data_IF_898317478806
#
_entry.id   IF_898317478806
#
_cell.length_a   1.000
_cell.length_b   1.000
_cell.length_c   1.000
_cell.angle_alpha   90.00
_cell.angle_beta   90.00
_cell.angle_gamma   90.00
#
_symmetry.space_group_name_H-M   'P 1'
#
loop_
_entity.id
_entity.type
_entity.pdbx_description
1 polymer ?
#
# COMPACT_ATOMS: atom_id res chain seq x y z
N UNK A 1 7.09 2.76 0.70
CA UNK A 1 5.57 2.92 -0.21
C UNK A 1 5.50 1.58 -0.75
N UNK A 2 3.90 1.31 -0.56
CA UNK A 2 3.50 -0.05 -1.42
C UNK A 2 3.04 0.43 -2.20
N UNK A 3 3.08 -0.40 -3.53
CA UNK A 3 2.72 -0.33 -4.52
C UNK A 3 2.20 -1.23 -5.38
N UNK A 4 0.92 -0.93 -6.21
CA UNK A 4 -0.19 -2.16 -6.53
C UNK A 4 -0.58 -2.86 -5.41
N UNK A 5 -0.92 -1.94 -4.21
CA UNK A 5 -1.22 -2.98 -2.80
C UNK A 5 -2.63 -3.61 -3.19
N UNK A 6 -2.69 -5.09 -2.76
CA UNK A 6 -3.99 -5.41 -2.80
C UNK A 6 -5.06 -5.24 -1.78
N UNK A 7 -5.52 -3.92 -1.66
CA UNK A 7 -5.97 -2.81 -0.90
C UNK A 7 -7.15 -2.17 -1.92
N UNK A 8 -8.37 -2.28 -1.58
CA UNK A 8 -9.38 -1.78 -2.38
C UNK A 8 -10.70 -2.29 -2.02
N UNK A 9 -11.50 -1.83 -2.58
CA UNK A 9 -13.23 -2.07 -1.89
C UNK A 9 -14.18 -3.09 -2.87
N UNK A 10 -15.07 -3.82 -2.90
CA UNK A 10 -15.41 -4.57 -3.60
C UNK A 10 -15.67 -4.39 -4.90
N UNK A 11 -15.29 -4.79 -6.09
CA UNK A 11 -15.06 -3.95 -7.36
C UNK A 11 -16.50 -4.48 -7.75
N UNK A 12 -17.10 -3.79 -8.64
CA UNK A 12 -18.98 -3.36 -9.02
C UNK A 12 -19.21 -4.84 -9.52
N UNK A 13 -18.08 -5.34 -10.57
CA UNK A 13 -18.59 -6.54 -10.95
C UNK A 13 -19.26 -7.36 -10.08
N UNK A 14 -18.91 -7.37 -8.65
CA UNK A 14 -19.09 -8.87 -7.85
C UNK A 14 -20.12 -8.43 -6.94
N UNK A 15 -20.92 -7.42 -6.60
CA UNK A 15 -22.33 -6.43 -6.09
C UNK A 15 -23.22 -7.31 -6.11
N UNK A 16 -23.40 -7.84 -7.99
CA UNK A 16 -24.67 -8.42 -8.32
C UNK A 16 -24.72 -10.16 -7.34
N UNK A 17 -23.22 -10.56 -6.68
CA UNK A 17 -23.12 -11.80 -6.75
C UNK A 17 -23.72 -12.36 -6.21
N UNK A 18 -24.98 -12.87 -5.19
CA UNK A 18 -25.58 -13.47 -4.31
C UNK A 18 -24.96 -13.82 -2.80
N UNK A 19 -23.52 -14.63 -3.08
CA UNK A 19 -22.37 -14.17 -1.64
C UNK A 19 -22.48 -12.85 -1.85
N UNK A 20 -22.44 -11.88 -1.91
CA UNK A 20 -21.74 -10.40 -1.84
C UNK A 20 -23.00 -9.96 -1.33
N UNK A 21 -23.93 -10.00 -2.22
CA UNK A 21 -25.43 -9.53 -1.37
C UNK A 21 -26.03 -9.67 -0.43
N UNK A 22 -25.31 -11.43 -0.03
CA UNK A 22 -25.39 -11.22 1.75
C UNK A 22 -24.51 -11.08 2.48
N UNK A 23 -23.63 -10.83 2.25
CA UNK A 23 -22.42 -10.01 3.34
C UNK A 23 -22.61 -8.95 2.98
N UNK A 24 -22.66 -8.33 2.79
CA UNK A 24 -23.03 -6.54 2.52
C UNK A 24 -24.21 -6.39 3.39
N UNK A 25 -25.25 -7.14 3.37
CA UNK A 25 -26.50 -7.11 3.90
C UNK A 25 -26.33 -7.11 5.26
N UNK A 26 -25.84 -8.69 5.82
CA UNK A 26 -25.67 -8.95 6.96
C UNK A 26 -24.48 -7.83 7.75
N UNK A 27 -23.50 -7.41 7.23
CA UNK A 27 -22.74 -6.12 7.70
C UNK A 27 -23.17 -4.51 7.58
N UNK A 28 -24.87 -4.26 7.22
CA UNK A 28 -25.35 -3.24 6.74
C UNK A 28 -24.63 -1.92 6.52
N UNK A 29 -23.33 -2.72 4.91
CA UNK A 29 -22.48 -1.77 4.48
C UNK A 29 -22.98 -1.50 3.11
N UNK A 30 -22.72 -0.41 2.60
CA UNK A 30 -22.69 -0.09 0.78
C UNK A 30 -21.57 -1.33 0.30
N UNK A 31 -21.82 -2.02 -0.77
CA UNK A 31 -20.61 -2.54 -0.99
C UNK A 31 -19.28 -2.00 -1.30
N UNK A 32 -19.53 -0.84 -2.19
CA UNK A 32 -18.47 0.26 -2.57
C UNK A 32 -17.57 0.57 -1.36
N UNK A 33 -17.97 0.57 -0.42
CA UNK A 33 -17.39 0.66 0.87
C UNK A 33 -16.91 -0.39 1.58
N UNK A 34 -16.64 -1.87 1.22
CA UNK A 34 -16.41 -2.74 2.11
C UNK A 34 -15.03 -3.00 1.42
N UNK A 35 -14.07 -3.74 1.82
CA UNK A 35 -12.85 -3.89 1.55
C UNK A 35 -12.94 -5.67 0.79
N UNK A 36 -12.27 -5.63 -0.43
CA UNK A 36 -11.93 -6.70 -1.06
C UNK A 36 -11.44 -7.78 0.21
N UNK A 37 -11.89 -9.29 0.42
CA UNK A 37 -10.83 -9.53 1.46
C UNK A 37 -10.92 -11.06 0.71
N UNK A 38 -10.42 -11.67 0.37
CA UNK A 38 -9.79 -13.09 0.15
C UNK A 38 -10.42 -14.19 1.03
N UNK A 39 -10.47 -13.81 2.28
CA UNK A 39 -10.93 -14.65 3.38
C UNK A 39 -12.79 -14.78 3.22
N UNK A 40 -13.17 -13.57 2.91
CA UNK A 40 -14.54 -13.82 2.81
C UNK A 40 -15.30 -13.88 1.26
N UNK A 41 -14.27 -13.23 0.32
CA UNK A 41 -14.84 -12.86 -0.74
C UNK A 41 -14.61 -14.21 -1.81
N UNK A 42 -13.99 -14.94 -1.42
CA UNK A 42 -12.76 -15.52 -2.54
C UNK A 42 -13.64 -16.39 -3.78
N UNK A 43 -15.02 -17.25 -3.65
CA UNK A 43 -15.79 -17.13 -4.41
C UNK A 43 -16.22 -16.35 -5.14
N UNK A 44 -16.42 -15.46 -4.80
CA UNK A 44 -17.00 -14.33 -6.05
C UNK A 44 -15.70 -13.71 -6.66
N UNK A 45 -14.40 -14.02 -6.12
CA UNK A 45 -13.21 -13.52 -6.80
C UNK A 45 -12.40 -14.47 -8.06
N UNK A 46 -12.96 -15.47 -8.33
CA UNK A 46 -12.74 -16.11 -9.20
C UNK A 46 -12.49 -15.81 -10.42
N UNK A 47 -13.42 -15.03 -11.13
CA UNK A 47 -13.99 -14.35 -12.10
C UNK A 47 -13.18 -12.86 -12.70
N UNK A 48 -12.52 -12.35 -11.34
CA UNK A 48 -11.91 -11.12 -11.41
C UNK A 48 -10.42 -11.18 -12.07
N UNK A 49 -10.05 -10.06 -12.91
CA UNK A 49 -9.15 -10.27 -13.51
C UNK A 49 -7.74 -10.42 -12.54
N UNK A 50 -6.86 -10.35 -12.51
CA UNK A 50 -5.38 -10.75 -11.59
C UNK A 50 -6.10 -11.12 -10.48
N UNK A 51 -7.08 -11.60 -9.86
CA UNK A 51 -7.78 -12.40 -8.73
C UNK A 51 -6.19 -12.84 -7.45
N UNK A 52 -5.38 -13.57 -8.27
CA UNK A 52 -3.70 -13.74 -7.56
C UNK A 52 -3.07 -13.06 -6.82
N UNK A 53 -3.44 -11.94 -7.42
CA UNK A 53 -2.70 -10.66 -6.93
C UNK A 53 -4.02 -9.44 -5.75
N UNK A 54 -5.37 -9.90 -6.03
CA UNK A 54 -6.02 -8.89 -5.26
C UNK A 54 -6.15 -9.56 -3.73
N UNK A 55 -7.37 -8.25 -3.29
CA UNK A 55 -8.33 -8.82 -1.78
C UNK A 55 -7.41 -9.82 -0.71
N UNK A 56 -5.91 -8.93 -0.27
CA UNK A 56 -4.81 -9.29 0.81
C UNK A 56 -5.19 -7.60 1.71
N UNK A 57 -5.56 -7.21 1.93
CA UNK A 57 -5.65 -6.12 2.95
C UNK A 57 -4.96 -6.62 4.25
N UNK A 58 -4.86 -7.74 4.79
CA UNK A 58 -3.88 -8.40 5.84
C UNK A 58 -2.06 -8.05 5.44
N UNK A 59 -1.83 -8.37 4.05
CA UNK A 59 -0.82 -8.19 3.52
C UNK A 59 -0.05 -6.84 4.36
N UNK A 60 -1.06 -5.86 3.26
CA UNK A 60 -0.76 -4.84 3.50
C UNK A 60 -0.93 -4.17 5.08
N UNK A 61 -1.99 -4.56 5.64
CA UNK A 61 -1.85 -4.37 7.24
C UNK A 61 -0.49 -4.46 7.98
N UNK A 62 -0.08 -5.56 7.76
CA UNK A 62 1.45 -6.20 8.34
C UNK A 62 2.36 -5.35 7.71
N UNK A 63 2.88 -4.92 6.56
CA UNK A 63 3.42 -4.19 5.84
C UNK A 63 3.56 -2.62 6.62
N UNK A 64 2.41 -2.00 6.79
CA UNK A 64 2.01 -0.63 7.24
C UNK A 64 2.27 -1.27 8.99
N UNK A 65 2.08 -1.98 9.62
CA UNK A 65 2.41 -2.12 10.98
C UNK A 65 4.19 -2.32 11.27
N UNK A 66 4.88 -2.50 10.00
CA UNK A 66 6.19 -2.79 10.34
C UNK A 66 6.52 -1.36 9.82
N UNK A 67 6.49 -0.51 9.17
CA UNK A 67 6.70 1.26 8.53
C UNK A 67 6.34 1.87 9.80
N UNK A 68 4.81 1.62 10.40
CA UNK A 68 4.27 2.66 11.48
C UNK A 68 4.89 2.93 12.78
N UNK A 69 5.57 1.59 13.68
CA UNK A 69 5.43 1.53 14.56
C UNK A 69 7.41 1.41 14.50
N UNK A 70 7.71 2.58 13.52
CA UNK A 70 9.54 2.81 13.73
C UNK A 70 9.60 4.06 13.98
N UNK A 71 11.05 4.01 14.49
CA UNK A 71 11.76 5.41 14.86
C UNK A 71 11.72 6.31 14.07
N UNK A 72 11.78 6.17 12.97
CA UNK A 72 11.82 6.95 11.37
C UNK A 72 10.76 7.25 11.29
N UNK A 73 9.58 6.54 11.66
CA UNK A 73 8.08 7.16 11.28
C UNK A 73 7.62 8.58 12.26
N UNK A 74 8.10 7.96 13.58
CA UNK A 74 8.25 8.62 14.79
C UNK A 74 8.77 10.32 14.83
N UNK A 75 9.86 10.37 14.24
CA UNK A 75 10.53 11.53 13.86
C UNK A 75 10.26 12.37 12.96
N UNK A 76 9.25 11.54 11.97
CA UNK A 76 8.67 12.62 10.49
C UNK A 76 9.46 12.13 9.86
N UNK A 77 10.74 11.42 9.80
CA UNK A 77 11.82 11.09 8.41
C UNK A 77 11.23 9.92 7.52
N UNK A 78 10.09 9.45 7.97
CA UNK A 78 9.39 8.26 7.05
C UNK A 78 7.91 8.93 6.52
N UNK A 79 7.99 9.16 5.39
CA UNK A 79 6.87 9.28 4.78
C UNK A 79 6.07 7.91 3.84
N UNK A 80 4.91 7.28 4.69
CA UNK A 80 4.33 5.98 4.00
C UNK A 80 3.16 6.54 2.67
N UNK A 81 3.23 6.00 1.85
CA UNK A 81 1.85 5.82 0.92
C UNK A 81 1.81 4.50 0.48
N UNK A 82 0.45 4.34 0.34
CA UNK A 82 0.01 3.16 -0.43
C UNK A 82 -0.94 3.51 -1.78
N UNK A 83 -0.11 2.61 -2.86
CA UNK A 83 -0.77 2.91 -4.02
C UNK A 83 -1.34 1.56 -4.65
N UNK A 84 -2.66 1.56 -4.47
CA UNK A 84 -3.90 0.53 -4.61
C UNK A 84 -3.73 0.20 -5.72
N UNK A 85 -4.02 -1.25 -6.18
CA UNK A 85 -4.39 -1.96 -7.31
C UNK A 85 -5.06 -1.08 -8.40
N UNK A 86 -6.09 -0.26 -7.46
CA UNK A 86 -7.39 0.42 -8.44
C UNK A 86 -6.54 2.26 -8.40
N UNK A 87 -5.28 2.13 -8.41
CA UNK A 87 -4.92 3.75 -8.74
C UNK A 87 -5.04 4.73 -7.82
N UNK A 88 -5.84 3.86 -6.44
CA UNK A 88 -6.03 5.12 -5.41
C UNK A 88 -4.71 5.14 -4.37
N UNK A 89 -4.55 6.37 -4.10
CA UNK A 89 -3.54 6.64 -3.30
C UNK A 89 -3.90 7.37 -1.94
N UNK A 90 -3.10 6.32 -0.84
CA UNK A 90 -3.35 6.36 0.50
C UNK A 90 -2.36 6.91 1.13
N UNK A 91 -2.37 8.34 1.83
CA UNK A 91 -1.28 8.73 2.47
C UNK A 91 -1.48 8.61 4.05
N UNK A 92 -0.61 8.66 4.66
CA UNK A 92 -0.44 8.41 6.47
C UNK A 92 0.11 9.79 6.73
N UNK A 93 -0.58 10.27 7.90
CA UNK A 93 -0.18 11.47 8.55
C UNK A 93 1.01 11.17 9.21
N UNK A 94 2.27 11.42 10.01
CA UNK A 94 3.26 11.59 10.69
C UNK A 94 2.52 11.04 12.07
N UNK A 95 1.21 11.68 12.61
CA UNK A 95 0.77 11.24 13.73
C UNK A 95 -0.36 9.97 14.24
N UNK A 96 -0.39 9.24 13.15
CA UNK A 96 -1.18 8.34 12.54
C UNK A 96 -0.78 7.23 13.32
N UNK A 97 -2.05 6.48 14.31
CA UNK A 97 -1.51 5.50 14.87
C UNK A 97 -2.51 4.12 14.17
N UNK A 98 -1.63 2.96 13.67
CA UNK A 98 -2.46 2.28 12.88
C UNK A 98 -3.04 1.05 14.23
N UNK A 99 -4.47 0.65 13.93
CA UNK A 99 -5.05 -0.54 15.02
C UNK A 99 -3.80 -1.68 14.72
N UNK A 100 -4.03 -2.47 15.62
CA UNK A 100 -2.77 -3.99 15.68
C UNK A 100 -3.82 -4.92 15.24
N UNK A 101 -4.94 -4.98 15.06
CA UNK A 101 -6.43 -5.77 15.22
C UNK A 101 -6.71 -5.97 13.94
N UNK A 102 -6.80 -6.36 13.17
CA UNK A 102 -7.05 -6.39 11.41
C UNK A 102 -8.67 -5.89 11.62
N UNK A 103 -9.32 -6.64 12.18
CA UNK A 103 -10.65 -6.11 12.09
C UNK A 103 -10.68 -4.64 11.74
N UNK A 104 -10.03 -4.27 13.64
CA UNK A 104 -10.42 -2.56 13.33
C UNK A 104 -9.48 -1.71 12.27
N UNK A 105 -8.42 -2.23 11.79
CA UNK A 105 -7.91 -1.86 10.18
C UNK A 105 -8.61 -1.45 9.43
N UNK A 106 -9.17 -2.95 8.79
CA UNK A 106 -9.80 -2.83 7.67
C UNK A 106 -11.01 -1.99 8.23
N UNK A 107 -11.61 -1.97 9.48
CA UNK A 107 -12.88 -0.91 9.43
C UNK A 107 -12.50 0.55 9.34
N UNK A 108 -11.50 0.85 9.69
CA UNK A 108 -10.90 2.53 9.44
C UNK A 108 -10.35 2.69 8.06
N UNK A 109 -9.80 1.69 7.18
CA UNK A 109 -9.72 2.04 5.74
C UNK A 109 -10.97 1.95 5.38
N UNK A 110 -12.26 1.07 5.62
CA UNK A 110 -13.27 1.38 4.85
C UNK A 110 -14.02 2.51 5.12
N UNK A 111 -13.73 2.89 6.08
CA UNK A 111 -14.15 4.75 6.90
C UNK A 111 -13.91 5.73 5.86
N UNK A 112 -12.04 5.68 5.62
CA UNK A 112 -11.93 6.44 5.14
C UNK A 112 -11.81 6.37 4.07
N UNK A 113 -12.49 5.29 2.57
CA UNK A 113 -12.88 5.05 1.30
C UNK A 113 -14.51 5.88 1.67
N UNK A 114 -15.36 5.72 2.11
CA UNK A 114 -16.01 6.06 2.29
C UNK A 114 -16.41 7.79 2.50
N UNK A 115 -15.82 8.41 3.51
CA UNK A 115 -15.05 9.61 3.78
C UNK A 115 -14.51 10.33 2.18
N UNK A 116 -13.63 9.88 1.05
CA UNK A 116 -13.21 10.59 0.44
C UNK A 116 -14.16 10.06 -0.63
N UNK A 117 -15.02 9.40 -0.65
CA UNK A 117 -15.91 9.18 -1.64
C UNK A 117 -16.81 10.90 -1.07
N UNK A 118 -17.40 10.68 -0.26
CA UNK A 118 -18.32 11.92 0.22
C UNK A 118 -17.47 13.09 -0.35
N UNK A 119 -16.17 13.36 0.25
CA UNK A 119 -15.74 14.75 -0.10
C UNK A 119 -15.37 15.37 -1.97
N UNK A 120 -15.31 14.11 -2.36
CA UNK A 120 -15.63 14.76 -4.19
C UNK A 120 -16.82 15.11 -4.28
N UNK A 121 -17.64 14.98 -3.50
CA UNK A 121 -18.78 15.34 -3.65
C UNK A 121 -18.76 17.13 -3.01
N UNK A 122 -18.14 17.49 -2.08
CA UNK A 122 -18.25 18.64 -1.22
C UNK A 122 -17.07 19.14 -1.45
N UNK A 123 -16.41 19.89 -2.80
CA UNK A 123 -15.61 21.07 -3.01
C UNK A 123 -15.20 21.61 -1.65
N UNK A 124 -13.91 21.94 -1.27
CA UNK A 124 -13.45 22.78 -0.26
C UNK A 124 -12.88 22.64 1.15
N UNK A 125 -13.40 21.20 1.69
CA UNK A 125 -12.67 20.91 3.00
C UNK A 125 -11.07 20.90 2.98
N UNK A 126 -10.52 21.26 3.80
CA UNK A 126 -8.94 21.63 4.17
C UNK A 126 -9.40 20.52 5.61
N UNK A 127 -9.03 19.41 5.95
CA UNK A 127 -9.53 19.01 6.41
C UNK A 127 -7.88 18.15 7.00
N UNK A 128 -7.69 18.43 8.30
CA UNK A 128 -6.16 17.27 8.88
C UNK A 128 -6.22 16.31 9.08
N UNK A 129 -6.97 15.58 8.12
CA UNK A 129 -7.19 13.93 8.42
C UNK A 129 -5.77 13.00 8.45
N UNK A 130 -5.82 11.97 9.39
CA UNK A 130 -4.71 11.08 9.64
C UNK A 130 -4.60 10.35 8.45
N UNK A 131 -5.72 10.22 7.56
CA UNK A 131 -5.62 9.29 6.18
C UNK A 131 -6.12 10.00 5.02
N UNK A 132 -5.48 10.03 4.25
CA UNK A 132 -6.08 10.94 2.99
C UNK A 132 -5.84 9.80 1.73
N UNK A 133 -7.04 9.53 1.17
CA UNK A 133 -7.42 8.76 0.11
C UNK A 133 -7.85 9.99 -1.40
N UNK A 134 -6.97 9.38 -2.03
CA UNK A 134 -7.15 10.15 -4.01
C UNK A 134 -7.09 9.34 -4.74
N UNK A 135 -7.99 9.46 -5.52
CA UNK A 135 -8.04 8.90 -7.30
C UNK A 135 -6.58 9.38 -7.31
N UNK A 136 -5.45 8.60 -7.75
CA UNK A 136 -4.42 9.07 -8.39
C UNK A 136 -3.01 7.58 -8.69
N UNK A 137 -3.01 8.07 -9.94
CA UNK A 137 -1.94 6.99 -10.24
C UNK A 137 -0.57 6.68 -9.75
N UNK A 138 0.57 5.72 -9.57
CA UNK A 138 1.67 5.93 -9.48
C UNK A 138 2.68 6.94 -9.97
N UNK A 139 2.38 7.20 -11.91
CA UNK A 139 3.56 8.04 -12.51
C UNK A 139 3.00 9.58 -11.70
N UNK A 140 1.61 10.02 -11.15
CA UNK A 140 1.00 11.09 -10.93
C UNK A 140 1.58 11.80 -9.36
N UNK A 141 1.86 10.63 -8.99
CA UNK A 141 2.54 10.26 -7.25
C UNK A 141 3.96 10.63 -7.27
N UNK A 142 4.54 10.16 -8.32
CA UNK A 142 5.83 10.22 -8.13
C UNK A 142 6.01 12.03 -9.00
N UNK A 143 5.63 12.00 -9.71
CA UNK A 143 5.60 13.82 -10.11
C UNK A 143 4.99 14.51 -9.10
N UNK A 144 4.31 14.06 -8.24
CA UNK A 144 3.72 14.75 -6.91
C UNK A 144 4.78 15.35 -6.08
N UNK A 145 5.33 13.83 -5.88
CA UNK A 145 6.45 13.92 -4.58
C UNK A 145 8.07 14.27 -5.02
N UNK A 146 8.13 13.97 -6.59
CA UNK A 146 9.70 14.46 -7.12
C UNK A 146 10.73 13.99 -6.48
N UNK A 147 10.67 12.60 -6.48
CA UNK A 147 12.05 11.60 -5.81
C UNK A 147 13.11 12.24 -6.42
N UNK A 148 14.10 12.44 -5.81
CA UNK A 148 15.33 12.56 -6.36
C UNK A 148 15.88 10.80 -7.37
N UNK A 149 15.23 9.81 -6.61
CA UNK A 149 15.68 8.42 -6.96
C UNK A 149 14.61 7.41 -6.72
N UNK A 150 13.77 6.53 -7.52
CA UNK A 150 12.53 5.34 -7.24
C UNK A 150 13.56 4.41 -7.04
N UNK A 151 13.54 3.46 -5.89
CA UNK A 151 13.89 2.41 -6.12
C UNK A 151 13.24 0.46 -5.82
N UNK A 152 12.96 0.61 -6.75
CA UNK A 152 11.87 -0.89 -6.94
C UNK A 152 12.78 -1.94 -6.05
N UNK A 153 11.93 -2.43 -5.14
CA UNK A 153 12.75 -4.02 -4.54
C UNK A 153 11.93 -4.99 -4.71
N UNK A 154 12.39 -5.92 -6.04
CA UNK A 154 11.99 -7.15 -6.43
C UNK A 154 12.86 -8.17 -6.52
N UNK A 155 12.90 -9.40 -6.60
CA UNK A 155 13.70 -10.67 -6.89
C UNK A 155 14.06 -10.37 -7.81
N UNK A 156 13.94 -9.87 -9.26
CA UNK A 156 14.34 -9.29 -10.30
C UNK A 156 15.66 -8.09 -10.50
N UNK A 157 15.66 -7.78 -9.65
CA UNK A 157 16.78 -6.74 -9.65
C UNK A 157 18.09 -6.98 -9.25
N UNK A 158 18.61 -6.51 -9.37
CA UNK A 158 19.80 -6.39 -8.87
C UNK A 158 20.15 -7.04 -7.52
N UNK A 159 20.89 -7.68 -6.77
CA UNK A 159 21.18 -8.28 -5.49
C UNK A 159 22.22 -7.43 -4.96
N UNK A 160 21.81 -6.71 -3.92
CA UNK A 160 22.32 -6.08 -2.71
C UNK A 160 22.47 -6.32 -1.48
N UNK A 161 23.62 -6.27 -0.55
CA UNK A 161 22.89 -6.12 0.68
C UNK A 161 22.10 -5.08 1.30
N UNK A 162 21.85 -4.83 2.63
CA UNK A 162 20.88 -4.06 3.04
C UNK A 162 22.04 -2.77 3.71
N UNK A 163 22.72 -2.91 3.74
CA UNK A 163 24.07 -1.51 4.01
C UNK A 163 24.30 -1.09 2.40
N UNK A 164 24.60 -1.47 1.26
CA UNK A 164 24.57 -1.33 0.34
C UNK A 164 23.37 -0.20 -0.27
N UNK A 165 22.02 -1.00 -0.06
CA UNK A 165 20.44 -0.42 -0.23
C UNK A 165 21.26 1.12 0.75
N UNK A 166 21.11 1.15 1.95
CA UNK A 166 20.85 2.06 3.04
C UNK A 166 21.94 3.04 2.57
N UNK A 167 22.83 3.09 1.94
CA UNK A 167 23.81 3.63 1.70
C UNK A 167 23.69 4.54 -0.06
N UNK A 168 23.08 3.69 -0.58
CA UNK A 168 21.98 4.27 -1.96
C UNK A 168 21.23 5.61 -1.66
N UNK A 169 20.26 4.74 -0.88
CA UNK A 169 19.06 6.04 -0.11
C UNK A 169 19.56 7.01 0.95
N UNK A 170 20.30 6.90 1.94
CA UNK A 170 21.04 7.86 2.88
C UNK A 170 21.83 8.86 1.59
N UNK A 171 22.20 8.72 1.00
CA UNK A 171 23.03 9.31 -0.60
C UNK A 171 22.18 10.31 -1.17
N UNK A 172 21.08 9.46 -1.43
CA UNK A 172 19.83 10.97 -2.50
C UNK A 172 18.95 11.57 -0.98
N UNK A 173 18.96 13.24 -2.01
CA UNK A 173 18.24 13.71 -0.89
C UNK A 173 16.70 13.45 -1.17
N UNK A 174 16.01 13.15 -1.70
CA UNK A 174 14.53 12.55 -1.45
C UNK A 174 14.19 11.06 -2.22
N UNK A 175 15.11 10.06 -1.66
CA UNK A 175 14.49 8.37 -2.33
C UNK A 175 13.51 7.75 -1.81
N UNK A 176 12.88 7.14 -2.81
CA UNK A 176 11.71 6.59 -2.77
C UNK A 176 11.59 5.55 -3.03
N UNK A 177 11.37 4.44 -1.71
CA UNK A 177 11.46 3.26 -2.00
C UNK A 177 10.16 2.10 -2.20
N UNK A 178 10.02 1.59 -3.42
CA UNK A 178 8.26 0.83 -4.07
C UNK A 178 8.80 -0.74 -3.62
N UNK A 179 7.80 -1.47 -2.70
CA UNK A 179 7.70 -2.30 -2.01
C UNK A 179 6.31 -2.55 -3.03
N UNK A 180 5.59 -4.19 -3.39
CA UNK A 180 4.73 -4.75 -3.93
C UNK A 180 3.64 -4.86 -2.91
N UNK A 181 3.17 -4.16 -2.64
CA UNK A 181 1.68 -4.69 -1.94
C UNK A 181 0.44 -5.80 -2.21
N UNK A 182 0.98 -6.52 -3.20
CA UNK A 182 0.54 -8.00 -3.74
C UNK A 182 1.21 -8.95 -3.17
N UNK A 183 0.41 -10.44 -2.96
CA UNK A 183 0.81 -11.63 -2.83
C UNK A 183 1.74 -12.46 -3.58
N UNK A 184 1.33 -12.24 -5.03
CA UNK A 184 2.29 -12.79 -5.99
C UNK A 184 2.51 -11.63 -7.34
N UNK A 185 3.25 -12.40 -7.95
CA UNK A 185 3.84 -12.01 -9.51
C UNK A 185 5.21 -10.67 -8.89
N UNK A 186 5.14 -9.11 -10.35
CA UNK A 186 6.35 -8.67 -9.99
C UNK A 186 5.88 -7.43 -10.55
N UNK A 187 6.16 -5.69 -10.47
CA UNK A 187 5.52 -4.72 -10.54
C UNK A 187 5.14 -5.23 -12.12
N UNK A 188 4.11 -4.43 -12.45
CA UNK A 188 3.78 -4.02 -14.08
C UNK A 188 4.34 -2.90 -14.33
N UNK A 189 4.23 -2.77 -15.58
CA UNK A 189 4.67 -1.83 -16.88
C UNK A 189 4.38 -0.55 -16.08
N UNK A 190 3.32 -0.76 -15.31
CA UNK A 190 2.69 1.04 -14.56
C UNK A 190 3.63 1.88 -13.51
N UNK A 191 4.09 0.24 -12.85
CA UNK A 191 5.15 0.55 -11.83
C UNK A 191 6.69 0.85 -12.65
N UNK A 192 7.09 -0.17 -13.11
CA UNK A 192 8.53 -0.42 -13.38
C UNK A 192 9.00 0.94 -14.60
N UNK A 193 8.31 1.51 -15.25
CA UNK A 193 8.53 2.49 -16.17
C UNK A 193 8.97 3.63 -15.35
N UNK A 194 8.30 3.87 -14.26
CA UNK A 194 9.05 5.32 -13.39
C UNK A 194 10.31 4.28 -12.31
N UNK A 195 10.55 3.48 -12.11
CA UNK A 195 11.92 2.85 -11.10
C UNK A 195 12.89 3.38 -11.78
N UNK A 196 13.93 4.45 -10.86
CA UNK A 196 14.88 4.73 -10.64
C UNK A 196 15.85 3.12 -11.26
N UNK A 197 15.72 2.32 -10.20
CA UNK A 197 16.54 1.34 -9.74
C UNK A 197 15.76 0.26 -9.42
N UNK A 198 16.45 -1.00 -9.73
CA UNK A 198 15.29 -2.63 -9.18
C UNK A 198 16.53 -2.82 -8.49
N UNK A 199 16.03 -3.75 -7.74
CA UNK A 199 17.31 -3.58 -6.01
C UNK A 199 16.42 -5.38 -5.52
N UNK A 200 17.24 -6.21 -5.26
CA UNK A 200 17.09 -7.25 -4.18
C UNK A 200 17.55 -7.27 -3.03
N UNK A 201 17.51 -7.85 -2.30
CA UNK A 201 17.85 -7.70 -0.48
C UNK A 201 17.79 -9.00 -0.44
N UNK A 202 17.62 -9.90 -1.53
CA UNK A 202 17.21 -11.63 -1.21
C UNK A 202 16.89 -12.54 -2.22
N UNK A 203 17.85 -13.71 -2.75
CA UNK A 203 17.87 -14.26 -3.90
C UNK A 203 16.22 -14.77 -4.31
N UNK A 204 15.55 -15.07 -2.83
CA UNK A 204 14.17 -15.67 -3.08
C UNK A 204 13.38 -14.38 -2.34
N UNK A 205 12.16 -14.97 -2.96
CA UNK A 205 10.80 -14.00 -2.56
C UNK A 205 10.67 -14.01 -1.11
N UNK A 206 10.51 -12.10 -0.34
CA UNK A 206 9.81 -12.48 1.15
C UNK A 206 8.81 -12.06 0.99
N UNK A 207 8.10 -12.04 1.94
CA UNK A 207 6.93 -11.31 2.07
C UNK A 207 7.25 -9.52 1.93
N UNK A 208 6.06 -9.07 1.93
CA UNK A 208 6.16 -7.33 2.09
C UNK A 208 6.39 -6.91 3.08
N UNK A 209 5.62 -7.14 4.14
CA UNK A 209 6.20 -7.07 5.62
C UNK A 209 7.59 -7.26 6.09
N UNK A 210 8.27 -8.66 5.61
CA UNK A 210 9.67 -8.45 5.76
C UNK A 210 10.64 -7.79 5.43
N UNK A 211 10.03 -7.51 4.02
CA UNK A 211 11.07 -6.53 3.05
C UNK A 211 11.04 -4.75 3.72
N UNK A 212 9.86 -4.69 3.98
CA UNK A 212 9.79 -3.61 4.64
C UNK A 212 10.40 -2.90 5.87
N UNK A 213 10.22 -4.12 6.84
CA UNK A 213 10.91 -4.28 7.85
C UNK A 213 12.46 -4.33 7.83
N UNK A 214 12.97 -4.99 7.38
CA UNK A 214 14.55 -5.53 6.72
C UNK A 214 14.76 -3.87 6.53
N UNK A 215 14.46 -3.28 5.46
CA UNK A 215 14.76 -2.00 4.57
C UNK A 215 14.88 -1.00 5.69
N UNK A 216 13.46 -0.55 6.27
CA UNK A 216 13.35 0.29 7.39
C UNK A 216 14.89 0.28 8.23
N UNK A 217 14.88 -1.02 8.97
CA UNK A 217 15.82 -1.15 9.85
C UNK A 217 17.10 -0.94 9.49
N UNK A 218 17.81 -1.73 8.52
CA UNK A 218 18.67 -0.99 7.88
C UNK A 218 19.27 0.18 7.42
N UNK A 219 18.77 0.97 6.97
CA UNK A 219 18.28 2.80 7.02
C UNK A 219 18.77 3.01 8.57
N UNK A 220 17.96 2.96 9.28
CA UNK A 220 18.21 3.25 10.46
C UNK A 220 19.36 2.85 11.11
N UNK A 221 19.99 1.92 11.30
CA UNK A 221 21.19 1.54 11.26
C UNK A 221 22.42 2.39 10.56
N UNK A 222 22.01 2.86 9.16
CA UNK A 222 23.46 3.35 8.47
C UNK A 222 23.02 5.01 9.04
N UNK A 223 21.64 5.70 9.81
CA UNK A 223 21.99 6.73 10.07
C UNK A 223 22.28 7.11 11.57
N UNK A 224 23.10 6.35 11.97
CA UNK A 224 23.60 6.44 13.57
C UNK A 224 24.66 6.90 13.53
#
# INVERSE_FOLDING_TARGET
MLVEAALETLPREMWSLPSIQRYVRKKRKNPNHVLLDRSFHHGGMLQLKDAERRGRPDLVHFSLLEANDTPLFFTAKLQIYVHTYNDFVIAFDKNIRLPKSYHRFAGLIEQAFEESTRQDLISGVNSSRLIQIRSQTFEELVMQTSPSVVIGLTTHGKLISGSQLSQEVISSQKPMIAVGGFPKGHFTSRISNYLTSERSIHPSSLGAHVVTARTIYDIEKALR
#
